data_IF_502657247681
#
_entry.id   IF_502657247681
#
_cell.length_a   1.000
_cell.length_b   1.000
_cell.length_c   1.000
_cell.angle_alpha   90.00
_cell.angle_beta   90.00
_cell.angle_gamma   90.00
#
_symmetry.space_group_name_H-M   'P 1'
#
loop_
_entity.id
_entity.type
_entity.pdbx_description
1 polymer ?
#
# COMPACT_ATOMS: atom_id res chain seq x y z
N UNK A 1 -31.06 -4.52 -3.24
CA UNK A 1 -30.40 -5.55 -3.63
C UNK A 1 -29.49 -6.11 -5.02
N UNK A 2 -27.93 -5.80 -4.54
CA UNK A 2 -27.30 -5.63 -5.57
C UNK A 2 -27.43 -7.05 -6.86
N UNK A 3 -27.31 -6.02 -7.75
CA UNK A 3 -27.82 -7.10 -9.12
C UNK A 3 -26.38 -7.18 -9.87
N UNK A 4 -25.29 -8.29 -9.40
CA UNK A 4 -24.13 -9.05 -10.21
C UNK A 4 -24.20 -9.82 -10.41
N UNK A 5 -23.81 -11.00 -11.39
CA UNK A 5 -23.98 -11.79 -11.99
C UNK A 5 -22.18 -12.63 -11.42
N UNK A 6 -22.20 -13.59 -11.04
CA UNK A 6 -21.30 -14.27 -10.18
C UNK A 6 -20.50 -15.53 -11.34
N UNK A 7 -19.41 -15.44 -12.14
CA UNK A 7 -19.58 -16.69 -13.03
C UNK A 7 -19.21 -17.96 -12.19
N UNK A 8 -18.89 -19.64 -12.52
CA UNK A 8 -17.99 -20.64 -11.97
C UNK A 8 -17.02 -20.23 -11.13
N UNK A 9 -16.48 -20.41 -10.30
CA UNK A 9 -15.33 -19.64 -9.16
C UNK A 9 -15.03 -18.42 -9.31
N UNK A 10 -15.85 -17.63 -9.76
CA UNK A 10 -15.94 -15.97 -8.79
C UNK A 10 -15.99 -16.07 -7.52
N UNK A 11 -15.67 -15.04 -6.90
CA UNK A 11 -16.10 -14.64 -5.87
C UNK A 11 -15.61 -13.07 -5.22
N UNK A 12 -16.88 -12.32 -4.84
CA UNK A 12 -16.50 -11.11 -4.76
C UNK A 12 -15.23 -10.61 -3.50
N UNK A 13 -14.74 -10.08 -4.10
CA UNK A 13 -13.22 -9.59 -3.13
C UNK A 13 -13.80 -8.06 -2.46
N UNK A 14 -14.57 -7.51 -2.64
CA UNK A 14 -14.98 -6.45 -2.09
C UNK A 14 -16.08 -5.78 -2.15
N UNK A 15 -16.78 -4.63 -1.58
CA UNK A 15 -17.70 -3.58 -2.95
C UNK A 15 -16.93 -2.15 -2.35
N UNK A 16 -17.12 -1.29 -3.56
CA UNK A 16 -16.63 0.25 -3.53
C UNK A 16 -17.80 0.77 -3.38
N UNK A 17 -18.17 1.84 -2.70
CA UNK A 17 -19.38 3.07 -2.27
C UNK A 17 -18.84 3.86 -2.53
N UNK A 18 -19.38 4.48 -4.05
CA UNK A 18 -19.02 5.92 -4.72
C UNK A 18 -20.29 6.89 -4.77
N UNK A 19 -19.92 8.12 -4.18
CA UNK A 19 -20.81 8.82 -3.75
C UNK A 19 -20.39 10.47 -3.03
N UNK A 20 -21.60 11.21 -2.91
CA UNK A 20 -20.63 12.32 -1.92
C UNK A 20 -21.13 12.48 -0.49
N UNK A 21 -20.10 12.16 0.29
CA UNK A 21 -20.45 12.20 1.82
C UNK A 21 -21.04 13.08 2.28
N UNK A 22 -21.58 12.53 3.64
CA UNK A 22 -22.47 13.97 4.63
C UNK A 22 -21.15 15.09 4.80
N UNK A 23 -20.58 14.21 5.11
CA UNK A 23 -18.94 15.46 5.71
C UNK A 23 -17.53 14.63 4.62
N UNK A 24 -16.64 15.57 4.94
CA UNK A 24 -15.52 15.76 4.49
C UNK A 24 -14.34 14.23 4.61
N UNK A 25 -15.39 13.81 5.75
CA UNK A 25 -14.25 13.18 6.21
C UNK A 25 -13.32 13.54 8.02
N UNK A 26 -12.35 12.66 8.04
CA UNK A 26 -11.24 12.70 8.86
C UNK A 26 -10.00 11.88 8.22
N UNK A 27 -8.94 12.49 8.35
CA UNK A 27 -7.71 11.19 8.03
C UNK A 27 -7.90 10.63 9.12
N UNK A 28 -7.35 9.21 8.80
CA UNK A 28 -6.87 8.25 9.54
C UNK A 28 -5.60 8.15 10.01
N UNK A 29 -5.20 7.71 11.22
CA UNK A 29 -3.61 7.80 12.27
C UNK A 29 -3.14 7.09 11.22
N UNK A 30 -1.86 7.55 10.55
CA UNK A 30 -0.44 6.96 10.23
C UNK A 30 0.27 6.40 10.80
N UNK A 31 1.02 5.48 10.50
CA UNK A 31 2.35 5.20 11.43
C UNK A 31 3.51 5.99 11.01
N UNK A 32 4.56 6.30 11.68
CA UNK A 32 5.58 6.87 10.98
C UNK A 32 6.49 6.20 9.74
N UNK A 33 7.18 6.75 8.56
CA UNK A 33 7.89 5.74 7.55
C UNK A 33 8.38 4.82 8.18
N UNK A 34 9.26 5.34 9.60
CA UNK A 34 10.48 4.30 9.64
C UNK A 34 9.72 2.79 10.23
N UNK A 35 8.52 3.00 10.56
CA UNK A 35 8.11 1.84 11.03
C UNK A 35 6.99 0.68 9.89
N UNK A 36 7.23 1.63 8.41
CA UNK A 36 7.07 0.83 7.38
C UNK A 36 7.81 0.70 6.30
N UNK A 37 9.31 1.04 6.45
CA UNK A 37 10.03 0.86 5.65
C UNK A 37 10.92 1.19 6.12
N UNK A 38 12.39 1.02 5.21
CA UNK A 38 13.80 1.26 5.65
C UNK A 38 14.46 2.63 4.80
N UNK A 39 12.95 3.75 4.86
CA UNK A 39 13.52 5.05 4.32
C UNK A 39 13.97 5.94 5.43
N UNK A 40 15.06 6.17 4.61
CA UNK A 40 16.21 7.72 5.83
C UNK A 40 17.02 8.56 4.35
N UNK A 41 17.73 9.62 5.43
CA UNK A 41 18.21 10.09 4.66
C UNK A 41 18.95 9.68 3.09
N UNK A 42 19.23 8.91 2.68
CA UNK A 42 19.97 8.11 1.60
C UNK A 42 19.68 7.07 0.78
N UNK A 43 17.93 6.88 1.08
CA UNK A 43 17.16 6.85 0.09
C UNK A 43 16.30 7.99 -1.12
N UNK A 44 16.48 6.98 -1.86
CA UNK A 44 15.88 8.20 -3.17
C UNK A 44 14.43 8.87 -2.92
N UNK A 45 14.38 10.24 -3.28
CA UNK A 45 12.93 11.13 -3.03
C UNK A 45 11.83 10.55 -3.37
N UNK A 46 11.91 9.58 -4.16
CA UNK A 46 10.67 8.68 -5.27
C UNK A 46 10.38 7.84 -4.45
N UNK A 47 11.18 7.08 -3.22
CA UNK A 47 11.25 5.99 -2.71
C UNK A 47 10.11 6.49 -1.24
N UNK A 48 11.01 7.81 -0.59
CA UNK A 48 10.26 8.40 0.37
C UNK A 48 8.99 8.83 -0.05
N UNK A 49 8.91 9.49 -1.11
CA UNK A 49 7.14 10.01 -1.52
C UNK A 49 6.13 8.47 -1.76
N UNK A 50 6.81 7.45 -2.36
CA UNK A 50 6.04 6.17 -2.16
C UNK A 50 5.81 5.22 -0.99
N UNK A 51 6.48 5.79 0.17
CA UNK A 51 6.22 4.97 1.58
C UNK A 51 5.32 6.23 2.13
N UNK A 52 5.22 7.38 1.93
CA UNK A 52 4.33 8.27 1.94
C UNK A 52 2.77 8.28 1.83
N UNK A 53 2.54 8.48 0.66
CA UNK A 53 1.29 7.62 -0.63
C UNK A 53 0.87 6.17 0.18
N UNK A 54 1.90 5.04 0.41
CA UNK A 54 1.20 3.63 1.08
C UNK A 54 0.76 4.23 2.50
N UNK A 55 1.21 5.22 2.86
CA UNK A 55 0.88 5.60 4.44
C UNK A 55 -0.58 5.91 4.07
N UNK A 56 -1.24 6.44 3.06
CA UNK A 56 -2.50 6.98 3.16
C UNK A 56 -3.37 6.02 2.52
N UNK A 57 -2.93 4.83 2.68
CA UNK A 57 -3.56 3.47 1.88
C UNK A 57 -4.50 3.00 2.81
N UNK A 58 -6.06 2.71 2.91
CA UNK A 58 -6.76 2.47 3.67
C UNK A 58 -6.24 0.42 3.79
N UNK A 59 -6.00 0.23 5.77
CA UNK A 59 -6.15 -1.09 5.80
C UNK A 59 -7.07 -1.66 6.61
N UNK A 60 -7.31 -2.98 6.59
CA UNK A 60 -8.18 -3.28 7.53
C UNK A 60 -8.20 -3.35 9.42
N UNK A 61 -8.91 -2.42 9.99
CA UNK A 61 -9.36 -2.10 10.96
C UNK A 61 -7.68 -0.88 11.36
N UNK A 62 -7.13 -0.21 9.86
CA UNK A 62 -6.56 0.69 9.86
C UNK A 62 -4.88 -0.27 11.11
N UNK A 63 -4.55 -1.16 10.41
CA UNK A 63 -3.52 -2.18 11.02
C UNK A 63 -2.36 -1.91 10.95
N UNK A 64 -2.31 -1.49 9.50
CA UNK A 64 -1.10 -0.56 8.54
C UNK A 64 0.14 -1.64 8.77
N UNK A 65 -0.16 -3.41 8.00
CA UNK A 65 0.90 -3.76 8.55
C UNK A 65 1.22 -4.42 7.40
N UNK A 66 2.10 -3.46 6.38
CA UNK A 66 3.05 -3.63 5.17
C UNK A 66 4.31 -3.46 5.68
N UNK A 67 5.74 -3.28 4.97
CA UNK A 67 6.84 -2.64 4.81
C UNK A 67 7.27 -2.68 3.98
N UNK A 68 7.87 -1.33 3.46
CA UNK A 68 9.01 -1.55 1.72
C UNK A 68 10.00 -1.40 2.22
N UNK A 69 10.75 -1.75 1.36
CA UNK A 69 12.86 -1.89 1.86
C UNK A 69 13.45 -1.54 -0.21
N UNK A 70 14.00 -0.37 0.36
CA UNK A 70 14.62 0.16 -0.69
C UNK A 70 16.17 -0.90 -0.43
N UNK A 71 16.61 -1.83 -1.93
CA UNK A 71 17.33 -1.95 -1.49
C UNK A 71 18.51 -1.63 -2.97
N UNK A 72 19.84 -1.24 -2.15
CA UNK A 72 20.73 -0.80 -3.26
C UNK A 72 21.48 -1.57 -4.08
N UNK A 73 21.15 -1.56 -4.92
CA UNK A 73 22.75 -2.49 -5.81
C UNK A 73 23.68 -2.42 -6.56
N UNK A 74 24.93 -2.75 -6.48
CA UNK A 74 25.98 -2.77 -7.42
C UNK A 74 26.16 -2.71 -8.48
N UNK A 75 24.88 -2.96 -9.15
CA UNK A 75 25.11 -2.61 -11.06
C UNK A 75 23.93 -1.73 -11.24
N UNK A 76 23.60 -1.01 -10.14
CA UNK A 76 22.70 0.55 -10.08
C UNK A 76 21.11 0.01 -10.73
N UNK A 77 20.91 -1.26 -10.45
CA UNK A 77 19.58 -1.77 -10.94
C UNK A 77 18.91 -1.94 -8.94
N UNK A 78 18.85 -0.78 -8.32
CA UNK A 78 18.36 -0.67 -7.24
C UNK A 78 16.56 -1.57 -6.91
N UNK A 79 16.04 -1.69 -6.35
CA UNK A 79 15.12 -2.75 -6.25
C UNK A 79 14.33 -2.34 -5.17
N UNK A 80 12.96 -2.72 -5.17
CA UNK A 80 11.69 -1.83 -4.18
C UNK A 80 11.26 -3.58 -3.67
N UNK A 81 11.31 -4.03 -2.00
CA UNK A 81 10.39 -5.20 -1.77
C UNK A 81 9.55 -4.48 -1.06
N UNK A 82 8.16 -5.46 -1.30
CA UNK A 82 7.29 -4.56 -0.69
C UNK A 82 6.60 -6.30 0.23
N UNK A 83 6.40 -6.37 1.76
CA UNK A 83 6.24 -7.42 2.64
C UNK A 83 5.43 -6.90 3.27
N UNK A 84 4.45 -8.10 3.12
CA UNK A 84 3.17 -8.09 4.21
C UNK A 84 3.76 -8.29 5.99
N UNK A 85 3.02 -7.94 6.74
CA UNK A 85 3.47 -8.03 8.20
C UNK A 85 2.07 -9.50 8.64
N UNK A 86 2.18 -9.66 9.69
CA UNK A 86 1.55 -10.80 10.38
C UNK A 86 0.44 -9.97 11.22
N UNK A 87 -0.80 -10.62 11.15
CA UNK A 87 -2.01 -10.12 11.68
C UNK A 87 -2.82 -11.08 12.29
N UNK A 88 -3.27 -11.61 13.43
CA UNK A 88 -4.10 -12.40 13.40
C UNK A 88 -5.47 -12.03 12.98
N UNK A 89 -5.88 -10.77 12.31
CA UNK A 89 -7.15 -10.43 11.82
C UNK A 89 -7.60 -11.05 10.13
N UNK A 90 -6.24 -10.92 9.89
CA UNK A 90 -5.67 -11.25 8.50
C UNK A 90 -5.73 -10.31 7.77
N UNK A 91 -6.36 -10.23 6.45
CA UNK A 91 -6.35 -9.04 5.35
C UNK A 91 -4.68 -8.50 5.05
N UNK A 92 -3.71 -9.07 5.29
CA UNK A 92 -2.68 -8.26 5.16
C UNK A 92 -2.22 -8.68 3.57
N UNK A 93 -2.71 -9.68 2.91
CA UNK A 93 -2.25 -9.92 1.56
C UNK A 93 -2.96 -8.46 0.51
N UNK A 94 -4.40 -8.49 0.75
CA UNK A 94 -5.06 -7.16 0.16
C UNK A 94 -4.84 -6.00 0.68
N UNK A 95 -4.28 -5.46 2.30
CA UNK A 95 -3.83 -4.16 2.63
C UNK A 95 -1.99 -4.21 1.85
N UNK A 96 -1.26 -5.21 1.65
CA UNK A 96 -0.36 -4.99 1.35
C UNK A 96 -0.48 -4.30 -0.26
N UNK A 97 -1.72 -4.93 -1.23
CA UNK A 97 -1.94 -5.05 -2.25
C UNK A 97 -2.36 -3.18 -2.78
N UNK A 98 -3.09 -3.04 -1.91
CA UNK A 98 -3.70 -1.58 -1.84
C UNK A 98 -2.34 -0.66 -1.01
N UNK A 99 -1.89 -0.75 -0.49
CA UNK A 99 -0.51 0.18 0.16
C UNK A 99 0.27 0.07 -1.32
N UNK A 100 1.06 -1.14 -1.94
CA UNK A 100 1.91 -0.90 -3.09
C UNK A 100 0.99 -0.63 -3.89
N UNK A 101 -0.16 -0.29 -4.36
CA UNK A 101 -0.57 0.66 -5.11
C UNK A 101 -0.41 2.13 -5.16
N UNK A 102 -1.00 2.40 -4.00
CA UNK A 102 -0.46 3.58 -3.35
C UNK A 102 0.97 3.87 -3.43
N UNK A 103 1.77 3.31 -3.44
CA UNK A 103 3.49 3.66 -3.39
C UNK A 103 3.69 3.38 -4.60
N UNK A 104 3.42 2.99 -5.79
CA UNK A 104 3.41 3.16 -7.42
C UNK A 104 3.34 4.28 -7.71
N UNK A 105 1.89 4.91 -7.23
CA UNK A 105 1.22 6.30 -7.42
C UNK A 105 2.22 7.48 -7.18
N UNK A 106 2.92 7.16 -5.56
CA UNK A 106 4.11 8.29 -5.40
C UNK A 106 5.07 8.22 -5.68
N UNK A 107 5.39 7.11 -5.68
CA UNK A 107 6.92 6.83 -6.10
C UNK A 107 7.39 7.30 -7.95
N UNK A 108 6.14 7.12 -8.63
CA UNK A 108 6.18 6.71 -10.24
C UNK A 108 7.03 5.42 -10.48
N UNK A 109 6.34 4.71 -11.13
CA UNK A 109 5.67 3.27 -11.50
C UNK A 109 7.37 3.15 -12.65
N UNK A 110 7.60 3.74 -12.94
CA UNK A 110 9.39 4.07 -13.99
C UNK A 110 10.56 4.08 -13.25
N UNK A 111 10.06 4.47 -11.76
CA UNK A 111 11.12 4.16 -11.10
C UNK A 111 11.48 3.12 -10.35
N UNK A 112 10.91 2.34 -10.51
CA UNK A 112 10.30 1.23 -9.32
C UNK A 112 10.66 -0.17 -10.00
N UNK A 113 11.44 -1.06 -9.60
CA UNK A 113 12.28 -2.18 -9.74
C UNK A 113 11.76 -3.02 -8.82
N UNK A 114 10.84 -4.45 -8.58
CA UNK A 114 9.88 -4.88 -7.79
C UNK A 114 10.87 -6.28 -7.95
N UNK A 115 11.13 -6.63 -6.20
CA UNK A 115 11.48 -8.19 -6.11
C UNK A 115 10.93 -8.85 -5.67
#
# INVERSE_FOLDING_TARGET
>A
MGTYILEKDEKIACYIAIGYGETQGVSHRIKSPSEVSNADGSTPEWFNDGVDAALLAPTAVNQQKFHFEYLRASDGKDKVVAKKGVSLLGYTQMDLGIAKYHFEIGAGVENINWK
#
